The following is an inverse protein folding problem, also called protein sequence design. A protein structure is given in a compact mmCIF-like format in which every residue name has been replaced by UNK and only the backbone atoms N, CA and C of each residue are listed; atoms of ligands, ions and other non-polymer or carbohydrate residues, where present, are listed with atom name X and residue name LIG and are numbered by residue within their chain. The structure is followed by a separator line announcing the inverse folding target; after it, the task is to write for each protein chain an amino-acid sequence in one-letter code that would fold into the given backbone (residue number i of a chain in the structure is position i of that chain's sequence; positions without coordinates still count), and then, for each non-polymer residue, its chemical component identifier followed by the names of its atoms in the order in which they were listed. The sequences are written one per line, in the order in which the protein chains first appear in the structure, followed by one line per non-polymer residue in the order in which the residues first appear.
data_IF_316217502398
#
_entry.id   IF_316217502398
#
_cell.length_a   1.000
_cell.length_b   1.000
_cell.length_c   1.000
_cell.angle_alpha   90.00
_cell.angle_beta   90.00
_cell.angle_gamma   90.00
#
_symmetry.space_group_name_H-M   'P 1'
#
loop_
_entity.id
_entity.type
_entity.pdbx_description
1 polymer ?
#
# COMPACT_ATOMS: atom_id res chain seq x y z
N UNK A 1 21.06 -15.05 -20.04
CA UNK A 1 20.23 -14.59 -18.97
C UNK A 1 21.08 -13.16 -18.47
N UNK A 2 20.52 -12.14 -17.55
CA UNK A 2 21.15 -10.66 -17.02
C UNK A 2 20.87 -11.69 -15.84
N UNK A 3 22.10 -11.99 -14.86
CA UNK A 3 22.00 -12.94 -13.64
C UNK A 3 21.42 -14.54 -13.87
N UNK A 4 20.57 -14.60 -12.50
CA UNK A 4 20.02 -15.48 -12.61
C UNK A 4 18.66 -15.64 -12.92
N UNK A 5 18.36 -14.79 -13.62
CA UNK A 5 16.96 -14.39 -14.06
C UNK A 5 16.94 -14.76 -15.38
N UNK A 6 15.47 -15.28 -16.11
CA UNK A 6 15.18 -15.45 -17.62
C UNK A 6 14.65 -14.31 -18.14
N UNK A 7 14.23 -14.18 -19.36
CA UNK A 7 13.73 -13.42 -20.16
C UNK A 7 12.51 -13.01 -19.94
N UNK A 8 11.50 -13.56 -19.21
CA UNK A 8 10.16 -13.86 -18.85
C UNK A 8 9.95 -13.31 -17.26
N UNK A 9 10.84 -13.85 -16.91
CA UNK A 9 11.10 -13.45 -15.91
C UNK A 9 11.06 -11.88 -15.13
N UNK A 10 12.27 -11.49 -16.06
CA UNK A 10 12.65 -9.84 -16.47
C UNK A 10 11.67 -9.38 -16.46
N UNK A 11 10.37 -9.73 -17.67
CA UNK A 11 9.57 -8.93 -18.24
C UNK A 11 8.52 -8.93 -16.65
N UNK A 12 8.18 -9.73 -16.03
CA UNK A 12 7.44 -9.53 -14.82
C UNK A 12 7.95 -8.69 -13.59
N UNK A 13 9.36 -8.03 -13.46
CA UNK A 13 10.09 -7.31 -12.30
C UNK A 13 9.75 -6.28 -12.59
N UNK A 14 10.02 -5.94 -14.21
CA UNK A 14 9.72 -4.38 -14.57
C UNK A 14 8.00 -3.67 -14.94
N UNK A 15 7.21 -5.04 -15.33
CA UNK A 15 5.61 -4.80 -14.91
C UNK A 15 5.13 -4.59 -13.94
N UNK A 16 5.57 -5.68 -12.64
CA UNK A 16 4.97 -5.13 -11.82
C UNK A 16 5.47 -3.77 -11.23
N UNK A 17 6.74 -3.30 -11.19
CA UNK A 17 7.18 -1.73 -11.31
C UNK A 17 6.56 -1.21 -11.29
N UNK A 18 6.44 -0.88 -12.93
CA UNK A 18 5.31 0.28 -13.26
C UNK A 18 3.67 0.07 -13.04
N UNK A 19 3.28 -1.56 -13.05
CA UNK A 19 1.83 -1.44 -12.39
C UNK A 19 1.84 -1.17 -10.99
N UNK A 20 3.01 -1.26 -10.09
CA UNK A 20 2.55 -0.56 -8.24
C UNK A 20 2.88 0.75 -8.52
N UNK A 21 3.88 1.50 -9.21
CA UNK A 21 4.08 2.91 -9.98
C UNK A 21 2.73 4.02 -10.12
N UNK A 22 1.72 2.90 -10.79
CA UNK A 22 0.51 3.48 -11.58
C UNK A 22 -0.57 3.27 -10.13
N UNK A 23 -0.41 2.10 -9.55
CA UNK A 23 -1.25 1.84 -8.06
C UNK A 23 -1.29 3.18 -6.80
N UNK A 24 0.49 3.39 -6.30
CA UNK A 24 0.55 4.19 -6.03
C UNK A 24 -0.30 5.76 -6.57
N UNK A 25 -0.19 6.23 -7.54
CA UNK A 25 -0.85 7.28 -8.22
C UNK A 25 -1.85 7.15 -7.97
N UNK A 26 -2.53 6.07 -8.08
CA UNK A 26 -3.89 5.82 -8.59
C UNK A 26 -5.10 5.97 -6.85
N UNK A 27 -4.09 5.37 -5.84
CA UNK A 27 -4.37 5.66 -4.35
C UNK A 27 -4.60 7.48 -3.88
N UNK A 28 -2.97 7.62 -4.50
CA UNK A 28 -3.18 9.39 -4.22
C UNK A 28 -4.42 9.92 -4.72
N UNK A 29 -4.52 9.92 -6.30
CA UNK A 29 -5.55 10.11 -6.97
C UNK A 29 -6.92 9.91 -5.99
N UNK A 30 -7.41 8.89 -5.60
CA UNK A 30 -8.35 8.76 -5.04
C UNK A 30 -8.54 8.85 -4.14
N UNK A 31 -7.61 8.85 -2.83
CA UNK A 31 -7.64 9.87 -1.32
C UNK A 31 -7.95 11.07 -2.18
N UNK A 32 -7.72 11.85 -2.77
CA UNK A 32 -7.74 13.32 -2.95
C UNK A 32 -9.37 13.60 -3.78
N UNK A 33 -9.70 12.80 -4.50
CA UNK A 33 -11.51 12.94 -5.14
C UNK A 33 -12.10 12.67 -4.15
N UNK A 34 -11.84 11.58 -2.79
CA UNK A 34 -12.80 11.17 -2.34
C UNK A 34 -12.94 11.85 -0.60
N UNK A 35 -11.83 13.10 -0.39
CA UNK A 35 -10.85 13.41 0.21
C UNK A 35 -11.11 12.94 1.27
N UNK A 36 -10.08 11.87 1.82
CA UNK A 36 -10.08 10.44 2.23
C UNK A 36 -8.65 10.72 2.63
N UNK A 37 -8.02 11.04 3.45
CA UNK A 37 -6.52 11.30 4.18
C UNK A 37 -5.84 9.51 4.50
N UNK A 38 -6.77 8.32 4.91
CA UNK A 38 -5.93 7.15 4.90
C UNK A 38 -6.03 6.59 3.63
N UNK A 39 -6.85 6.97 2.71
CA UNK A 39 -6.35 6.23 1.22
C UNK A 39 -5.20 7.66 0.40
N UNK A 40 -5.57 8.94 0.82
CA UNK A 40 -4.21 9.76 0.06
C UNK A 40 -3.01 9.56 0.90
N UNK A 41 -3.04 8.69 2.09
CA UNK A 41 -1.22 8.53 2.56
C UNK A 41 -1.18 7.58 2.06
N UNK A 42 -1.74 6.30 1.98
CA UNK A 42 -1.62 5.19 0.81
C UNK A 42 0.03 5.07 0.53
N UNK A 43 0.16 5.58 -0.53
CA UNK A 43 1.36 5.67 -1.51
C UNK A 43 2.81 5.92 -0.34
N UNK A 44 2.75 7.06 0.93
CA UNK A 44 3.58 7.03 1.82
C UNK A 44 3.68 5.66 2.08
N UNK A 45 2.89 4.33 2.61
CA UNK A 45 3.21 3.00 3.48
C UNK A 45 3.88 2.32 2.07
N UNK A 46 3.30 2.31 0.79
CA UNK A 46 3.75 1.60 -0.31
C UNK A 46 5.63 2.06 -0.52
N UNK A 47 6.10 3.01 -0.36
CA UNK A 47 7.05 3.38 -0.63
C UNK A 47 8.07 2.45 -0.30
N UNK A 48 8.30 1.86 1.12
CA UNK A 48 9.59 0.37 1.09
C UNK A 48 9.22 -0.54 0.06
N UNK A 49 8.56 -0.90 -0.10
CA UNK A 49 7.94 -1.93 -0.92
C UNK A 49 8.45 -1.65 -2.04
N UNK A 50 8.04 -0.41 -2.81
CA UNK A 50 8.22 0.30 -3.91
C UNK A 50 10.17 0.09 -4.41
N UNK A 51 10.59 0.60 -3.19
CA UNK A 51 12.14 0.72 -2.89
C UNK A 51 13.02 -0.72 -2.77
N UNK A 52 12.29 -1.55 -2.27
CA UNK A 52 12.47 -2.61 -1.93
C UNK A 52 12.65 -4.13 -3.43
N UNK A 53 11.89 -3.74 -4.67
CA UNK A 53 11.79 -4.41 -5.90
C UNK A 53 12.75 -3.50 -6.56
N UNK A 54 12.69 -2.29 -6.57
CA UNK A 54 14.10 -1.96 -7.51
C UNK A 54 15.31 -2.02 -6.79
N UNK A 55 15.78 -2.28 -5.19
CA UNK A 55 16.78 -3.11 -5.00
C UNK A 55 16.99 -4.52 -5.59
N UNK A 56 16.09 -5.03 -5.54
CA UNK A 56 15.91 -6.82 -6.40
C UNK A 56 16.42 -6.27 -8.29
N UNK A 57 16.31 -5.64 -8.67
CA UNK A 57 16.11 -5.10 -10.12
C UNK A 57 17.79 -5.03 -10.16
N UNK A 58 18.10 -3.94 -9.46
CA UNK A 58 19.57 -3.84 -9.43
C UNK A 58 20.51 -4.92 -9.16
N UNK A 59 20.69 -5.39 -8.13
CA UNK A 59 20.81 -6.98 -7.72
C UNK A 59 21.04 -7.49 -8.93
N UNK A 60 20.13 -8.36 -9.88
CA UNK A 60 20.23 -8.80 -10.74
C UNK A 60 20.92 -8.05 -11.83
N UNK A 61 20.57 -6.89 -11.98
CA UNK A 61 21.25 -6.11 -12.99
C UNK A 61 22.99 -6.05 -12.65
N UNK A 62 23.22 -6.26 -11.73
CA UNK A 62 24.50 -6.12 -11.28
C UNK A 62 25.28 -8.23 -11.16
N UNK A 63 24.78 -8.59 -12.13
CA UNK A 63 24.58 -9.92 -11.81
C UNK A 63 24.70 -10.92 -10.84
N UNK A 64 23.80 -10.43 -10.21
CA UNK A 64 23.42 -11.29 -8.66
C UNK A 64 24.71 -11.24 -7.56
N UNK A 65 26.02 -10.29 -7.82
CA UNK A 65 27.12 -10.13 -6.87
C UNK A 65 27.17 -9.13 -6.05
N UNK A 66 25.72 -8.39 -5.95
CA UNK A 66 26.12 -7.52 -4.64
C UNK A 66 24.91 -7.79 -3.55
N UNK A 67 25.40 -8.75 -3.50
CA UNK A 67 24.84 -9.67 -1.93
C UNK A 67 24.11 -8.09 -0.55
N UNK A 68 24.96 -7.20 -0.76
CA UNK A 68 24.19 -6.65 0.27
C UNK A 68 22.94 -5.76 -0.13
N UNK A 69 23.07 -5.20 -1.54
CA UNK A 69 21.57 -4.52 -2.05
C UNK A 69 20.45 -5.52 -1.83
N UNK A 70 20.83 -6.89 -1.92
CA UNK A 70 20.07 -7.69 -1.73
C UNK A 70 19.39 -8.32 -0.36
N UNK A 71 20.21 -8.06 0.35
CA UNK A 71 20.19 -8.07 1.95
C UNK A 71 19.12 -6.65 2.68
N UNK A 72 19.60 -5.38 1.55
CA UNK A 72 18.43 -4.45 1.92
C UNK A 72 17.28 -4.30 1.03
N UNK A 73 17.07 -5.55 0.32
CA UNK A 73 15.88 -5.86 -0.29
C UNK A 73 15.13 -6.48 0.67
N UNK A 74 15.22 -7.39 1.62
CA UNK A 74 14.65 -8.05 2.24
C UNK A 74 14.51 -7.32 3.46
N UNK A 75 15.48 -6.02 3.83
CA UNK A 75 14.91 -5.61 4.88
C UNK A 75 13.85 -4.42 4.69
N UNK A 76 13.68 -3.89 3.08
CA UNK A 76 12.76 -2.71 2.88
C UNK A 76 11.53 -3.75 2.41
N UNK A 77 11.51 -5.09 2.70
CA UNK A 77 10.01 -5.82 2.47
C UNK A 77 10.01 -6.14 3.68
N UNK A 78 10.49 -6.38 4.78
CA UNK A 78 10.00 -6.21 6.23
C UNK A 78 9.95 -5.07 6.43
N UNK A 79 10.36 -4.16 6.01
CA UNK A 79 9.70 -2.43 6.65
C UNK A 79 8.01 -2.03 5.88
N UNK A 80 8.05 -2.46 5.11
CA UNK A 80 7.18 -2.16 3.81
C UNK A 80 5.96 -2.82 4.69
N UNK A 81 5.91 -4.44 5.15
CA UNK A 81 4.67 -5.50 5.85
C UNK A 81 4.81 -4.31 6.96
N UNK A 82 5.51 -4.06 8.13
CA UNK A 82 5.28 -3.60 9.02
C UNK A 82 4.47 -2.06 9.17
N UNK A 83 4.85 -1.03 7.62
CA UNK A 83 4.23 -0.54 7.91
C UNK A 83 3.02 -0.41 7.16
N UNK A 84 2.59 -1.53 6.47
CA UNK A 84 0.88 -1.74 5.92
C UNK A 84 0.27 -2.26 6.92
N UNK A 85 1.09 -3.20 7.71
CA UNK A 85 0.36 -3.57 9.11
C UNK A 85 -0.04 -2.33 10.09
N UNK A 86 0.63 -1.74 10.26
CA UNK A 86 0.68 0.05 11.55
C UNK A 86 -0.45 0.78 10.68
N UNK A 87 -0.58 0.55 9.45
CA UNK A 87 -0.93 1.67 8.88
C UNK A 87 -2.43 0.92 8.93
N UNK A 88 -2.78 -0.15 8.56
CA UNK A 88 -4.23 -0.69 8.76
C UNK A 88 -4.79 -0.79 9.97
N UNK A 89 -3.85 -0.87 11.07
CA UNK A 89 -4.29 -1.05 12.65
C UNK A 89 -5.01 0.27 13.13
N UNK A 90 -3.94 1.59 12.60
CA UNK A 90 -4.56 2.80 12.57
C UNK A 90 -5.22 3.13 11.91
N UNK A 91 -5.87 3.10 10.53
CA UNK A 91 -6.94 2.58 10.31
C UNK A 91 -8.96 2.20 10.54
N UNK A 92 -8.06 0.99 11.26
CA UNK A 92 -8.88 0.75 12.02
C UNK A 92 -9.75 1.10 13.23
N UNK A 93 -8.56 1.41 13.93
CA UNK A 93 -8.93 2.90 15.43
C UNK A 93 -9.49 3.73 14.62
N UNK A 94 -9.48 4.44 13.76
CA UNK A 94 -9.95 5.39 13.28
C UNK A 94 -11.56 5.52 12.83
N UNK A 95 -12.00 4.37 12.60
CA UNK A 95 -13.04 3.48 12.31
C UNK A 95 -13.93 3.57 13.24
N UNK A 96 -13.32 2.59 14.50
CA UNK A 96 -13.80 2.64 15.61
C UNK A 96 -13.90 4.02 16.15
N UNK A 97 -13.29 4.53 16.63
CA UNK A 97 -13.22 6.02 16.65
C UNK A 97 -14.45 6.68 16.03
N UNK A 98 -14.82 7.05 15.03
CA UNK A 98 -15.98 7.52 14.00
C UNK A 98 -17.46 6.64 14.39
N UNK A 99 -17.46 5.40 14.94
CA UNK A 99 -18.41 4.29 15.36
C UNK A 99 -18.78 4.82 15.93
N UNK A 100 -18.11 5.06 17.60
CA UNK A 100 -18.27 5.44 19.07
C UNK A 100 -18.89 6.79 19.00
N UNK A 101 -18.44 8.26 17.94
CA UNK A 101 -19.19 8.93 18.14
C UNK A 101 -20.09 9.40 17.62
N UNK A 102 -21.10 8.56 16.47
CA UNK A 102 -22.10 8.81 15.94
C UNK A 102 -23.26 8.34 16.97
N UNK A 103 -23.99 8.58 17.67
CA UNK A 103 -25.19 8.14 18.49
C UNK A 103 -26.05 7.55 17.49
N UNK A 104 -26.12 6.50 18.16
CA UNK A 104 -27.48 5.52 17.71
C UNK A 104 -28.47 6.19 17.32
N UNK A 105 -28.93 6.44 16.08
CA UNK A 105 -29.96 7.09 15.64
C UNK A 105 -30.85 5.66 15.61
N UNK A 106 -31.76 5.76 16.70
CA UNK A 106 -33.16 5.01 16.94
C UNK A 106 -33.80 5.97 16.11
N UNK A 107 -34.11 5.08 15.10
CA UNK A 107 -35.68 5.84 14.23
C UNK A 107 -36.66 6.16 14.74
N UNK A 108 -36.91 7.17 14.58
CA UNK A 108 -37.79 7.77 15.22
C UNK A 108 -39.20 7.59 14.21
N UNK A 109 -39.33 6.86 15.74
CA UNK A 109 -41.29 6.22 15.65
C UNK A 109 -41.96 7.62 14.77
N UNK A 110 -42.13 7.55 13.27
CA UNK A 110 -43.26 8.19 12.93
C UNK A 110 -44.55 8.28 13.62
N UNK A 111 -44.87 8.85 15.02
CA UNK A 111 -45.99 8.62 15.56
C UNK A 111 -47.40 9.27 14.67
N UNK A 112 -47.66 8.32 14.34
CA UNK A 112 -49.15 8.68 13.02
C UNK A 112 -50.49 9.14 13.93
N UNK A 113 -49.65 10.92 13.85
CA UNK A 113 -51.16 11.30 14.02
C UNK A 113 -51.64 11.36 12.95
N UNK A 114 -52.09 10.91 11.90
CA UNK A 114 -53.52 11.31 11.17
C UNK A 114 -54.42 11.45 12.03
N UNK A 115 -54.85 12.38 12.68
CA UNK A 115 -56.24 12.99 12.92
C UNK A 115 -57.34 12.64 11.89
#
# INVERSE_FOLDING_TARGET
MIGLLSIPTWIVHLGSIAEWSVAMLLFYLLGRKLNNVWLRRMPLVMIPYMLSGLCAIIYHITIDEWKAINVAQSYLTLIGSCCFALWAFLFLRSIEAELKQKPRQTPQKKEVQRG
#
